data_IF_391168931542
#
_entry.id   IF_391168931542
#
_cell.length_a   1.000
_cell.length_b   1.000
_cell.length_c   1.000
_cell.angle_alpha   90.00
_cell.angle_beta   90.00
_cell.angle_gamma   90.00
#
_symmetry.space_group_name_H-M   'P 1'
#
loop_
_entity.id
_entity.type
_entity.pdbx_description
1 polymer ?
#
# COMPACT_ATOMS: atom_id res chain seq x y z
N UNK A 1 -11.29 10.81 -4.56
CA UNK A 1 -10.46 10.11 -5.77
C UNK A 1 -9.36 9.90 -5.65
N UNK A 2 -8.80 8.70 -5.56
CA UNK A 2 -7.39 8.41 -4.72
C UNK A 2 -6.58 7.65 -5.79
N UNK A 3 -6.96 7.66 -7.23
CA UNK A 3 -6.23 6.56 -8.39
C UNK A 3 -5.63 7.55 -8.64
N UNK A 4 -5.68 9.05 -8.80
CA UNK A 4 -4.84 9.42 -9.61
C UNK A 4 -3.55 9.49 -9.67
N UNK A 5 -2.64 9.14 -8.90
CA UNK A 5 -1.07 8.81 -8.58
C UNK A 5 -0.30 7.54 -9.67
N UNK A 6 -1.52 6.56 -9.84
CA UNK A 6 -1.52 5.54 -10.35
C UNK A 6 -1.66 5.67 -11.58
N UNK A 7 -2.66 6.37 -12.23
CA UNK A 7 -3.38 6.51 -13.82
C UNK A 7 -2.90 7.55 -14.49
N UNK A 8 -2.26 8.35 -14.02
CA UNK A 8 -1.71 9.61 -14.10
C UNK A 8 -0.14 9.54 -14.59
N UNK A 9 0.87 8.35 -13.62
CA UNK A 9 2.08 8.03 -14.05
C UNK A 9 2.64 7.50 -15.30
N UNK A 10 1.62 7.30 -16.30
CA UNK A 10 2.38 6.78 -17.63
C UNK A 10 2.81 5.24 -16.94
N UNK A 11 2.51 4.79 -15.47
CA UNK A 11 2.77 3.40 -15.48
C UNK A 11 4.42 3.42 -14.87
N UNK A 12 5.15 5.03 -14.13
CA UNK A 12 6.51 5.06 -13.92
C UNK A 12 5.92 4.66 -11.91
N UNK A 13 4.38 4.88 -11.48
CA UNK A 13 4.59 4.57 -10.11
C UNK A 13 3.78 3.39 -10.28
N UNK A 14 4.64 2.69 -9.48
CA UNK A 14 4.04 1.07 -9.11
C UNK A 14 3.81 0.03 -8.38
N UNK A 15 3.52 1.32 -6.79
CA UNK A 15 2.80 1.20 -5.66
C UNK A 15 2.71 2.25 -5.07
N UNK A 16 1.91 2.76 -4.16
CA UNK A 16 0.80 3.67 -3.67
C UNK A 16 1.07 2.93 -2.57
N UNK A 17 1.39 3.67 -1.68
CA UNK A 17 0.97 3.50 -0.36
C UNK A 17 0.18 5.26 0.25
N UNK A 18 -1.23 4.82 0.90
CA UNK A 18 -1.70 6.02 1.93
C UNK A 18 -1.80 5.52 2.95
N UNK A 19 -1.54 6.65 3.24
CA UNK A 19 -1.34 6.41 4.80
C UNK A 19 -2.26 7.84 5.50
N UNK A 20 -3.87 7.63 6.17
CA UNK A 20 -4.63 8.05 6.75
C UNK A 20 -4.32 8.21 8.44
N UNK A 21 -4.25 9.18 8.97
CA UNK A 21 -4.03 9.39 10.44
C UNK A 21 -5.14 10.54 11.22
N UNK A 22 -5.71 10.06 12.24
CA UNK A 22 -6.80 10.97 12.62
C UNK A 22 -5.99 10.82 14.23
N UNK A 23 -5.87 11.91 14.73
CA UNK A 23 -4.96 11.97 15.79
C UNK A 23 -6.00 12.23 17.29
N UNK A 24 -7.10 13.02 17.16
CA UNK A 24 -8.29 12.63 18.01
C UNK A 24 -9.00 11.45 18.11
N UNK A 25 -9.17 10.24 17.08
CA UNK A 25 -9.72 9.04 17.36
C UNK A 25 -8.56 8.04 17.74
N UNK A 26 -7.40 8.37 17.71
CA UNK A 26 -6.33 7.80 17.30
C UNK A 26 -6.28 6.11 16.10
N UNK A 27 -6.74 6.87 14.93
CA UNK A 27 -6.75 6.01 14.25
C UNK A 27 -5.26 6.16 12.89
N UNK A 28 -4.91 4.98 12.72
CA UNK A 28 -4.45 5.18 11.31
C UNK A 28 -4.64 4.02 10.02
N UNK A 29 -5.04 4.57 9.15
CA UNK A 29 -5.45 3.90 8.02
C UNK A 29 -4.65 3.89 6.67
N UNK A 30 -4.00 2.54 6.69
CA UNK A 30 -3.10 2.41 5.34
C UNK A 30 -3.92 1.43 4.40
N UNK A 31 -4.00 2.14 3.18
CA UNK A 31 -3.74 1.48 2.06
C UNK A 31 -2.59 1.03 1.18
N UNK A 32 -2.42 -0.24 0.32
CA UNK A 32 -1.62 -0.64 -0.43
C UNK A 32 -2.45 -0.21 -1.34
N UNK A 33 -1.73 0.27 -3.01
CA UNK A 33 -2.69 0.23 -4.31
C UNK A 33 -1.50 -0.11 -5.34
N UNK A 34 -1.49 -1.03 -6.49
CA UNK A 34 -1.17 -1.39 -7.35
C UNK A 34 -2.00 -1.49 -8.42
N UNK A 35 -1.60 -1.59 -9.49
CA UNK A 35 -1.99 -1.93 -10.92
C UNK A 35 -2.65 -3.49 -10.86
N UNK A 36 -3.54 -3.97 -10.87
CA UNK A 36 -4.12 -5.25 -10.56
C UNK A 36 -4.86 -5.76 -11.93
N UNK A 37 -5.36 -7.08 -11.92
CA UNK A 37 -6.27 -7.38 -13.41
C UNK A 37 -7.59 -7.48 -12.33
N UNK A 38 -8.62 -6.67 -12.76
CA UNK A 38 -9.84 -6.94 -12.30
C UNK A 38 -11.03 -7.49 -13.56
N UNK A 39 -12.27 -7.83 -13.03
CA UNK A 39 -13.01 -8.48 -14.02
C UNK A 39 -13.72 -7.34 -14.64
N UNK A 40 -13.88 -7.83 -15.80
CA UNK A 40 -14.47 -6.12 -16.64
C UNK A 40 -16.15 -6.62 -16.77
N UNK A 41 -16.68 -5.75 -15.48
CA UNK A 41 -18.16 -5.72 -15.77
C UNK A 41 -18.84 -5.09 -17.00
N UNK A 42 -18.20 -4.29 -17.60
CA UNK A 42 -18.61 -3.41 -18.99
C UNK A 42 -18.10 -4.19 -20.18
N UNK A 43 -18.40 -5.64 -20.23
CA UNK A 43 -18.41 -6.26 -21.44
C UNK A 43 -18.97 -5.80 -22.51
N UNK A 44 -18.15 -4.93 -23.84
CA UNK A 44 -19.57 -4.44 -24.64
C UNK A 44 -18.38 -4.89 -25.99
N UNK A 45 -19.12 -4.82 -27.06
CA UNK A 45 -18.28 -5.48 -28.45
C UNK A 45 -17.31 -5.05 -29.24
N UNK A 46 -16.73 -3.37 -28.54
CA UNK A 46 -15.82 -2.99 -28.32
C UNK A 46 -14.37 -3.08 -27.38
N UNK A 47 -14.85 -3.60 -26.04
CA UNK A 47 -14.22 -4.00 -25.01
C UNK A 47 -14.69 -5.02 -24.79
N UNK A 48 -13.97 -6.08 -25.18
CA UNK A 48 -14.14 -7.59 -25.14
C UNK A 48 -13.48 -8.57 -24.21
N UNK A 49 -12.43 -7.73 -23.42
CA UNK A 49 -11.51 -8.44 -22.59
C UNK A 49 -12.14 -8.33 -21.21
N UNK A 50 -11.88 -10.04 -20.92
CA UNK A 50 -12.66 -10.33 -19.44
C UNK A 50 -12.52 -10.11 -18.50
N UNK A 51 -10.86 -9.32 -18.31
CA UNK A 51 -10.05 -8.19 -17.16
C UNK A 51 -9.64 -7.03 -17.73
N UNK A 52 -9.65 -6.10 -16.69
CA UNK A 52 -8.84 -4.88 -17.02
C UNK A 52 -8.02 -4.52 -16.15
N UNK A 53 -6.85 -3.82 -16.57
CA UNK A 53 -5.91 -3.51 -15.82
C UNK A 53 -5.60 -1.97 -15.55
N UNK A 54 -6.25 -2.11 -13.95
CA UNK A 54 -6.50 -0.85 -13.26
C UNK A 54 -5.79 -0.37 -11.71
N UNK A 55 -5.20 0.69 -11.31
CA UNK A 55 -5.70 0.63 -9.98
C UNK A 55 -6.61 0.00 -8.52
N UNK A 56 -5.99 -1.18 -8.10
CA UNK A 56 -6.72 -1.52 -7.25
C UNK A 56 -6.26 -1.45 -5.88
N UNK A 57 -7.02 -1.42 -4.66
CA UNK A 57 -6.64 -1.76 -3.18
C UNK A 57 -6.06 -3.05 -2.85
N UNK A 58 -5.18 -3.50 -2.84
CA UNK A 58 -4.58 -5.22 -2.74
C UNK A 58 -4.47 -5.25 -1.39
N UNK A 59 -4.42 -4.37 -0.44
CA UNK A 59 -3.88 -4.59 1.04
C UNK A 59 -4.73 -3.24 1.61
N UNK A 60 -5.10 -3.60 3.07
CA UNK A 60 -5.66 -2.84 4.18
C UNK A 60 -5.04 -2.75 5.32
N UNK A 61 -4.96 -1.69 6.58
CA UNK A 61 -4.77 -1.98 7.61
C UNK A 61 -5.23 -0.78 8.37
N UNK A 62 -5.72 -1.01 9.59
CA UNK A 62 -6.27 -0.36 10.41
C UNK A 62 -5.73 -0.54 11.89
N UNK A 63 -5.34 0.67 12.49
CA UNK A 63 -4.97 0.40 13.90
C UNK A 63 -5.75 1.59 14.54
N UNK A 64 -5.76 1.23 15.29
CA UNK A 64 -6.82 1.90 16.50
C UNK A 64 -5.85 1.97 17.99
N UNK A 65 -5.37 2.89 18.30
CA UNK A 65 -4.41 2.91 19.31
C UNK A 65 -3.17 2.69 19.14
N UNK A 66 -3.30 1.00 19.29
CA UNK A 66 -1.93 0.70 19.48
C UNK A 66 -2.33 -0.81 18.94
N UNK A 67 -4.04 -1.67 18.95
CA UNK A 67 -3.81 -2.31 18.08
C UNK A 67 -4.24 -2.45 16.47
N UNK A 68 -3.37 -3.48 16.32
CA UNK A 68 -3.33 -3.09 14.63
C UNK A 68 -4.27 -4.65 13.98
N UNK A 69 -5.03 -4.15 12.85
CA UNK A 69 -6.32 -4.88 12.37
C UNK A 69 -5.71 -5.47 10.97
N UNK A 70 -5.31 -6.02 10.25
CA UNK A 70 -5.05 -6.73 9.02
C UNK A 70 -3.70 -7.61 9.27
N UNK A 71 -3.24 -7.95 7.72
CA UNK A 71 -1.80 -8.65 7.91
C UNK A 71 -0.43 -7.74 8.24
N UNK A 72 0.52 -7.72 8.10
CA UNK A 72 1.87 -7.47 7.97
C UNK A 72 1.61 -6.27 6.54
N UNK A 73 2.51 -4.94 6.50
CA UNK A 73 2.79 -4.40 5.40
C UNK A 73 3.87 -5.14 4.49
N UNK A 74 3.62 -5.62 3.08
CA UNK A 74 4.73 -6.15 2.71
C UNK A 74 4.94 -5.23 1.50
N UNK A 75 6.28 -4.47 1.34
CA UNK A 75 6.35 -3.95 -0.03
C UNK A 75 7.66 -4.36 -0.18
N UNK A 76 7.11 -4.79 -1.94
CA UNK A 76 8.31 -5.70 -2.98
C UNK A 76 9.40 -4.80 -3.14
N UNK A 77 10.72 -5.16 -2.67
CA UNK A 77 11.60 -4.48 -2.97
C UNK A 77 11.67 -3.87 -4.84
N UNK A 78 11.71 -5.04 -5.47
CA UNK A 78 11.62 -5.06 -7.18
C UNK A 78 10.65 -4.24 -7.55
N UNK A 79 9.65 -3.71 -6.62
CA UNK A 79 8.66 -3.26 -7.41
C UNK A 79 8.95 -1.61 -7.33
N UNK A 80 9.57 -1.27 -6.12
CA UNK A 80 9.89 0.23 -5.96
C UNK A 80 11.10 0.90 -6.30
N UNK A 81 12.38 -0.44 -6.09
CA UNK A 81 13.46 -0.29 -7.25
C UNK A 81 13.63 -0.10 -8.52
N UNK A 82 12.56 -0.80 -8.89
CA UNK A 82 12.34 -0.73 -10.86
C UNK A 82 13.59 -2.28 -10.90
N UNK A 83 14.31 -3.00 -10.05
CA UNK A 83 15.78 -4.27 -10.67
C UNK A 83 15.33 -5.42 -9.48
N UNK A 84 16.07 -6.05 -9.56
CA UNK A 84 16.26 -6.94 -8.66
C UNK A 84 16.99 -7.08 -7.43
N UNK A 85 16.72 -7.05 -6.71
CA UNK A 85 17.63 -7.10 -5.27
C UNK A 85 19.12 -7.80 -5.54
N UNK A 86 20.42 -7.30 -5.36
CA UNK A 86 21.56 -7.69 -5.27
C UNK A 86 21.82 -8.81 -4.51
N UNK A 87 21.93 -10.27 -4.78
CA UNK A 87 22.25 -10.80 -3.62
C UNK A 87 23.44 -10.29 -2.90
N UNK A 88 24.56 -9.80 -3.56
CA UNK A 88 25.90 -9.53 -2.51
C UNK A 88 25.34 -8.44 -1.06
N UNK A 89 24.32 -7.78 -1.60
CA UNK A 89 24.18 -6.83 -0.81
C UNK A 89 23.05 -7.28 0.42
N UNK A 90 23.26 -7.76 1.59
CA UNK A 90 22.73 -8.27 2.50
C UNK A 90 20.92 -7.64 2.91
N UNK A 91 21.14 -6.09 2.44
CA UNK A 91 19.92 -5.24 2.82
C UNK A 91 18.91 -5.24 1.54
N UNK A 92 19.00 -5.59 0.63
CA UNK A 92 18.31 -5.53 -0.32
C UNK A 92 17.32 -6.84 -0.54
N UNK A 93 16.57 -6.31 0.51
CA UNK A 93 15.29 -7.32 0.40
C UNK A 93 13.52 -6.70 0.84
N UNK A 94 12.50 -7.31 0.60
CA UNK A 94 11.38 -6.91 0.74
C UNK A 94 11.30 -6.15 2.01
N UNK A 95 10.61 -4.61 1.83
CA UNK A 95 10.21 -4.06 2.65
C UNK A 95 9.16 -4.76 4.06
N UNK A 96 9.15 -4.79 5.03
CA UNK A 96 8.13 -5.24 5.98
C UNK A 96 7.86 -5.54 7.28
N UNK A 97 6.75 -4.47 7.21
CA UNK A 97 6.47 -3.86 8.81
C UNK A 97 5.74 -4.93 9.25
N UNK A 98 5.82 -5.77 10.57
CA UNK A 98 4.87 -6.30 11.11
C UNK A 98 3.97 -5.49 11.99
N UNK A 99 2.93 -6.42 12.49
CA UNK A 99 2.23 -6.11 13.87
C UNK A 99 2.87 -5.16 14.43
N UNK A 100 3.74 -5.39 15.01
CA UNK A 100 4.71 -5.15 16.77
C UNK A 100 5.27 -3.49 15.93
N UNK A 101 5.90 -3.56 14.68
CA UNK A 101 6.81 -2.12 14.40
C UNK A 101 5.30 -1.50 14.03
N UNK A 102 4.32 -1.79 13.19
CA UNK A 102 3.39 -1.14 13.36
C UNK A 102 2.55 -0.08 14.19
N UNK A 103 2.14 -1.15 15.49
CA UNK A 103 1.88 -0.96 16.80
C UNK A 103 3.17 0.31 17.26
N UNK A 104 4.33 -0.01 16.87
CA UNK A 104 5.37 0.42 17.66
C UNK A 104 5.24 1.89 16.92
N UNK A 105 5.41 1.94 15.28
CA UNK A 105 5.25 3.45 14.45
C UNK A 105 4.02 4.44 15.13
N UNK A 106 2.22 3.47 15.53
CA UNK A 106 1.44 4.51 15.75
C UNK A 106 1.99 5.05 16.96
N UNK A 107 2.47 3.83 18.05
CA UNK A 107 2.30 4.44 19.77
C UNK A 107 3.89 6.06 19.48
N UNK A 108 4.58 5.95 18.78
CA UNK A 108 5.75 7.18 18.58
C UNK A 108 4.61 8.28 17.73
N UNK A 109 3.99 7.77 16.87
CA UNK A 109 3.04 8.71 16.31
C UNK A 109 2.19 9.70 17.70
N UNK A 110 1.60 8.88 18.38
CA UNK A 110 0.89 9.41 19.54
C UNK A 110 1.41 10.13 20.96
N UNK A 111 2.73 9.46 20.82
CA UNK A 111 3.63 10.41 21.85
C UNK A 111 4.06 11.86 21.06
N UNK A 112 4.36 11.75 20.08
CA UNK A 112 4.82 13.10 19.38
C UNK A 112 3.59 14.18 19.27
N UNK A 113 2.10 13.89 19.26
CA UNK A 113 1.25 14.27 18.94
C UNK A 113 0.74 15.13 20.62
N UNK A 114 1.46 14.51 21.40
CA UNK A 114 1.39 15.13 22.96
C UNK A 114 2.50 16.46 23.36
N UNK A 115 3.38 16.65 22.43
CA UNK A 115 3.93 18.25 22.58
C UNK A 115 3.79 19.35 21.77
#
# INVERSE_FOLDING_TARGET
>A
MLDGWLSNSDEQVKTVILIKVSLPERTIHIEKWQYGNVENTQITRGRSKPTIYVPTKIHEIDIVDKKVIGDPLWISFRRVMLRKPNPKRKRETDFVFNKKELARIAADIWAAAKT
#
